data_IF_813036220751
#
_entry.id   IF_813036220751
#
_cell.length_a   1.000
_cell.length_b   1.000
_cell.length_c   1.000
_cell.angle_alpha   90.00
_cell.angle_beta   90.00
_cell.angle_gamma   90.00
#
_symmetry.space_group_name_H-M   'P 1'
#
loop_
_entity.id
_entity.type
_entity.pdbx_description
1 polymer ?
#
# COMPACT_ATOMS: atom_id res chain seq x y z
N UNK A 1 22.42 31.31 -25.64
CA UNK A 1 21.07 31.58 -24.69
C UNK A 1 20.57 32.77 -24.98
N UNK A 2 20.02 32.82 -25.90
CA UNK A 2 18.98 34.31 -26.05
C UNK A 2 17.62 34.34 -25.01
N UNK A 3 17.60 35.23 -24.53
CA UNK A 3 16.84 35.88 -23.52
C UNK A 3 15.33 35.40 -23.71
N UNK A 4 14.98 34.58 -24.53
CA UNK A 4 13.25 34.29 -25.55
C UNK A 4 13.34 32.96 -25.12
N UNK A 5 14.38 32.35 -25.26
CA UNK A 5 14.37 30.75 -24.63
C UNK A 5 14.26 30.11 -23.25
N UNK A 6 14.81 31.31 -22.30
CA UNK A 6 14.46 31.42 -20.98
C UNK A 6 12.77 31.24 -20.40
N UNK A 7 12.25 31.98 -21.34
CA UNK A 7 11.14 32.12 -21.27
C UNK A 7 10.43 31.31 -21.60
N UNK A 8 10.61 30.91 -22.68
CA UNK A 8 9.79 29.91 -23.25
C UNK A 8 9.67 27.77 -22.00
N UNK A 9 11.13 28.21 -21.61
CA UNK A 9 11.11 26.90 -21.20
C UNK A 9 10.46 26.58 -19.76
N UNK A 10 10.32 28.27 -19.06
CA UNK A 10 10.09 28.46 -17.65
C UNK A 10 8.38 28.31 -17.92
N UNK A 11 8.00 28.51 -18.92
CA UNK A 11 6.62 28.78 -19.05
C UNK A 11 5.70 27.45 -19.14
N UNK A 12 6.50 26.35 -20.16
CA UNK A 12 6.70 24.78 -20.46
C UNK A 12 6.70 24.24 -18.87
N UNK A 13 7.76 24.48 -17.89
CA UNK A 13 7.22 24.25 -17.01
C UNK A 13 6.21 23.92 -15.87
N UNK A 14 5.47 24.99 -16.07
CA UNK A 14 3.97 25.19 -15.21
C UNK A 14 2.87 24.55 -16.12
N UNK A 15 3.00 24.31 -17.52
CA UNK A 15 1.98 23.19 -18.16
C UNK A 15 2.14 21.77 -17.85
N UNK A 16 2.98 21.47 -16.95
CA UNK A 16 2.82 19.62 -17.03
C UNK A 16 1.58 19.48 -15.81
N UNK A 17 0.95 18.23 -16.90
CA UNK A 17 -0.65 18.08 -15.98
C UNK A 17 -0.38 17.65 -14.64
N UNK A 18 -0.72 18.09 -13.88
CA UNK A 18 -0.27 17.47 -12.51
C UNK A 18 -1.02 15.99 -12.49
N UNK A 19 -0.20 14.81 -11.87
CA UNK A 19 -0.74 13.52 -11.21
C UNK A 19 -1.87 13.96 -10.79
N UNK A 20 -2.94 13.15 -10.97
CA UNK A 20 -4.25 13.02 -10.22
C UNK A 20 -4.26 12.70 -8.79
N UNK A 21 -4.88 13.22 -7.62
CA UNK A 21 -4.49 12.42 -6.27
C UNK A 21 -4.91 10.97 -6.24
N UNK A 22 -5.45 10.39 -7.15
CA UNK A 22 -5.76 9.09 -6.94
C UNK A 22 -4.56 7.97 -7.25
N UNK A 23 -3.75 9.05 -8.36
CA UNK A 23 -3.01 8.06 -9.20
C UNK A 23 -1.56 8.61 -8.55
N UNK A 24 -1.22 9.78 -7.76
CA UNK A 24 0.00 9.99 -6.44
C UNK A 24 -0.64 9.15 -5.37
N UNK A 25 -1.84 8.76 -4.76
CA UNK A 25 -2.08 7.59 -4.31
C UNK A 25 -2.10 6.05 -4.71
N UNK A 26 -2.19 5.97 -5.56
CA UNK A 26 -2.01 4.63 -6.39
C UNK A 26 -0.46 4.68 -6.70
N UNK A 27 0.33 5.16 -6.77
CA UNK A 27 2.09 4.76 -7.07
C UNK A 27 2.58 5.13 -5.42
N UNK A 28 2.40 6.12 -4.57
CA UNK A 28 2.43 5.44 -3.18
C UNK A 28 2.25 4.64 -2.22
N UNK A 29 1.11 3.74 -2.30
CA UNK A 29 0.98 2.65 -2.32
C UNK A 29 1.70 1.56 -3.05
N UNK A 30 1.68 0.96 -4.09
CA UNK A 30 2.44 0.52 -4.67
C UNK A 30 3.86 0.27 -4.30
N UNK A 31 4.85 1.65 -4.24
CA UNK A 31 5.64 1.57 -3.71
C UNK A 31 6.07 1.04 -1.84
N UNK A 32 5.35 1.12 -0.90
CA UNK A 32 5.14 0.98 0.30
C UNK A 32 4.47 -0.98 0.51
N UNK A 33 3.92 -0.77 -0.24
CA UNK A 33 2.81 -2.42 -0.18
C UNK A 33 3.49 -3.23 0.39
N UNK A 34 4.82 -4.44 0.12
CA UNK A 34 5.18 -5.30 -0.02
C UNK A 34 5.12 -5.90 1.64
N UNK A 35 6.06 -4.76 2.33
CA UNK A 35 6.72 -4.71 3.48
C UNK A 35 5.69 -4.79 4.77
N UNK A 36 4.37 -3.73 4.11
CA UNK A 36 3.87 -2.97 5.36
C UNK A 36 2.62 -4.12 5.12
N UNK A 37 1.95 -4.47 4.15
CA UNK A 37 0.79 -5.13 4.14
C UNK A 37 1.32 -6.93 4.73
N UNK A 38 2.10 -7.03 3.93
CA UNK A 38 2.54 -8.63 4.70
C UNK A 38 2.61 -9.16 6.34
N UNK A 39 3.03 -8.32 6.98
CA UNK A 39 2.41 -8.47 8.38
C UNK A 39 1.19 -8.36 8.35
N UNK A 40 0.66 -7.74 8.18
CA UNK A 40 -1.57 -7.35 8.47
C UNK A 40 -2.08 -8.42 8.14
N UNK A 41 -1.84 -8.88 6.65
CA UNK A 41 -2.21 -9.91 6.09
C UNK A 41 -2.09 -11.23 7.36
N UNK A 42 -0.61 -11.39 7.29
CA UNK A 42 -0.48 -12.51 7.98
C UNK A 42 -1.16 -12.71 9.45
N UNK A 43 -1.33 -11.48 10.27
CA UNK A 43 -2.02 -11.44 11.35
C UNK A 43 -3.45 -12.05 11.37
N UNK A 44 -4.16 -11.32 9.97
CA UNK A 44 -5.53 -11.64 9.80
C UNK A 44 -5.59 -12.86 9.43
N UNK A 45 -4.94 -13.57 8.64
CA UNK A 45 -4.92 -15.17 8.18
C UNK A 45 -4.40 -16.18 9.06
N UNK A 46 -3.82 -15.50 10.34
CA UNK A 46 -3.24 -16.32 11.48
C UNK A 46 -5.18 -16.53 12.37
N UNK A 47 -5.04 -15.26 12.55
CA UNK A 47 -6.68 -15.01 13.22
C UNK A 47 -7.80 -15.96 12.71
N UNK A 48 -8.06 -15.77 10.91
CA UNK A 48 -9.02 -17.11 10.36
C UNK A 48 -8.65 -18.25 10.54
N UNK A 49 -7.21 -18.72 10.66
CA UNK A 49 -6.82 -19.96 10.68
C UNK A 49 -7.06 -20.28 11.76
N UNK A 50 -6.60 -20.15 13.41
CA UNK A 50 -7.54 -20.05 14.69
C UNK A 50 -8.84 -19.94 14.55
N UNK A 51 -9.79 -19.13 14.23
CA UNK A 51 -11.39 -19.24 14.21
C UNK A 51 -11.98 -20.40 13.39
N UNK A 52 -11.50 -21.11 12.47
CA UNK A 52 -11.60 -22.22 11.60
C UNK A 52 -11.30 -23.29 12.30
N UNK A 53 -10.21 -23.38 12.40
CA UNK A 53 -9.39 -24.87 14.10
C UNK A 53 -10.59 -24.83 15.45
N UNK A 54 -10.72 -23.61 15.77
CA UNK A 54 -11.14 -23.85 16.71
C UNK A 54 -12.98 -23.95 16.69
N UNK A 55 -13.53 -23.60 15.14
CA UNK A 55 -14.74 -24.51 15.03
C UNK A 55 -15.11 -26.38 14.74
N UNK A 56 -13.75 -26.61 14.66
CA UNK A 56 -13.63 -27.87 14.60
C UNK A 56 -13.11 -28.76 16.01
N UNK A 57 -12.64 -29.78 15.70
CA UNK A 57 -12.04 -30.75 17.32
C UNK A 57 -10.79 -30.58 17.70
N UNK A 58 -10.49 -29.63 16.53
CA UNK A 58 -8.87 -29.23 17.50
C UNK A 58 -9.17 -27.70 18.64
N UNK A 59 -10.47 -27.72 18.69
CA UNK A 59 -10.49 -26.27 19.93
C UNK A 59 -9.46 -26.82 21.03
N UNK A 60 -9.38 -28.45 21.86
CA UNK A 60 -8.73 -27.97 23.21
C UNK A 60 -7.55 -28.03 23.09
N UNK A 61 -6.64 -27.82 21.65
CA UNK A 61 -5.43 -27.60 21.40
C UNK A 61 -5.17 -25.97 21.24
N UNK A 62 -6.21 -24.86 20.91
CA UNK A 62 -5.77 -24.06 20.70
C UNK A 62 -6.37 -23.41 22.77
N UNK A 63 -7.11 -24.06 23.35
CA UNK A 63 -7.02 -23.40 24.81
C UNK A 63 -5.77 -23.29 25.51
N UNK A 64 -4.88 -23.92 25.40
CA UNK A 64 -3.11 -23.81 25.38
C UNK A 64 -2.62 -22.78 25.23
N UNK A 65 -2.93 -22.32 24.40
CA UNK A 65 -2.29 -20.97 23.84
C UNK A 65 -2.49 -19.71 24.91
N UNK A 66 -3.92 -19.83 25.52
CA UNK A 66 -4.45 -18.79 26.63
C UNK A 66 -4.94 -18.93 27.98
#
# INVERSE_FOLDING_TARGET
MSPSEEQNEFEQAGNEKPLSLVQEFGIFITENKKWWLIPILLVFGLIGLLVTLGATGAAPFIYTLF
#
